data_IF_891887569976
#
_entry.id   IF_891887569976
#
_cell.length_a   1.000
_cell.length_b   1.000
_cell.length_c   1.000
_cell.angle_alpha   90.00
_cell.angle_beta   90.00
_cell.angle_gamma   90.00
#
_symmetry.space_group_name_H-M   'P 1'
#
loop_
_entity.id
_entity.type
_entity.pdbx_description
1 polymer ?
#
# COMPACT_ATOMS: atom_id res chain seq x y z
N UNK A 1 11.43 -7.95 3.78
CA UNK A 1 10.85 -6.90 3.29
C UNK A 1 11.23 -6.47 1.86
N UNK A 2 10.51 -6.55 0.99
CA UNK A 2 10.86 -6.28 -0.31
C UNK A 2 10.30 -4.83 -0.67
N UNK A 3 10.63 -4.40 -1.81
CA UNK A 3 10.60 -3.11 -2.83
C UNK A 3 10.40 -2.87 -3.70
N UNK A 4 9.94 -2.27 -4.32
CA UNK A 4 10.03 -1.77 -5.57
C UNK A 4 9.97 -0.19 -5.88
N UNK A 5 10.07 0.48 -6.74
CA UNK A 5 10.73 1.52 -7.00
C UNK A 5 10.79 2.17 -8.32
N UNK A 6 10.25 2.80 -8.96
CA UNK A 6 10.64 3.37 -10.38
C UNK A 6 11.79 4.92 -9.84
N UNK A 7 12.51 4.70 -10.24
CA UNK A 7 13.60 5.76 -9.92
C UNK A 7 13.21 7.20 -9.76
N UNK A 8 14.29 7.45 -8.50
CA UNK A 8 13.62 8.81 -7.94
C UNK A 8 14.25 10.08 -8.81
N UNK A 9 13.23 10.97 -8.73
CA UNK A 9 14.11 12.26 -9.06
C UNK A 9 13.78 13.04 -8.11
N UNK A 10 15.43 13.01 -7.97
CA UNK A 10 15.36 14.80 -6.69
C UNK A 10 15.19 15.66 -7.28
N UNK A 11 14.56 16.59 -6.86
CA UNK A 11 14.69 18.27 -7.08
C UNK A 11 14.94 18.40 -5.38
N UNK A 12 15.74 19.60 -5.54
CA UNK A 12 15.65 20.61 -4.40
C UNK A 12 14.64 21.67 -4.00
N UNK A 13 14.76 21.66 -2.73
CA UNK A 13 14.36 22.27 -1.93
C UNK A 13 13.39 21.80 -0.32
N UNK A 14 13.89 21.57 0.59
CA UNK A 14 13.65 21.07 1.82
C UNK A 14 12.09 20.97 2.41
N UNK A 15 11.57 20.30 1.47
CA UNK A 15 10.34 20.06 1.70
C UNK A 15 10.00 18.69 1.63
N UNK A 16 9.99 17.80 2.95
CA UNK A 16 9.29 16.44 3.14
C UNK A 16 8.10 16.13 2.16
N UNK A 17 8.24 15.14 1.21
CA UNK A 17 6.98 14.70 0.71
C UNK A 17 5.69 14.35 1.64
N UNK A 18 4.63 14.17 0.69
CA UNK A 18 3.43 13.96 1.14
C UNK A 18 2.89 12.52 0.82
N UNK A 19 2.32 11.76 1.75
CA UNK A 19 2.14 11.03 0.89
C UNK A 19 0.46 9.92 1.35
N UNK A 20 -0.29 9.12 0.68
CA UNK A 20 -1.49 8.69 0.92
C UNK A 20 -0.83 7.00 0.87
N UNK A 21 -1.10 6.04 1.46
CA UNK A 21 -0.80 4.94 1.85
C UNK A 21 -2.04 3.98 1.67
N UNK A 22 -1.53 2.77 0.66
CA UNK A 22 -3.26 2.32 0.85
C UNK A 22 -2.91 0.85 1.18
N UNK A 23 -3.87 0.02 1.95
CA UNK A 23 -4.02 -1.16 1.55
C UNK A 23 -4.30 -1.56 0.16
N UNK A 24 -4.02 -2.89 -0.18
CA UNK A 24 -4.29 -3.95 -1.59
C UNK A 24 -5.55 -4.52 -1.48
N UNK A 25 -5.55 -5.52 -0.65
CA UNK A 25 -6.64 -6.37 -0.52
C UNK A 25 -7.83 -5.84 0.29
N UNK A 26 -9.18 -5.82 -0.40
CA UNK A 26 -9.90 -5.09 -0.01
C UNK A 26 -10.25 -3.71 0.07
N UNK A 27 -8.81 -2.84 -0.45
CA UNK A 27 -8.70 -1.47 -0.61
C UNK A 27 -8.84 -1.19 -2.24
N UNK A 28 -7.53 -1.02 -2.48
CA UNK A 28 -7.58 -1.10 -3.86
C UNK A 28 -7.76 -2.07 -5.16
N UNK A 29 -7.79 -3.42 -4.34
CA UNK A 29 -8.62 -4.24 -5.32
C UNK A 29 -10.24 -4.65 -4.49
N UNK A 30 -10.95 -5.62 -5.09
CA UNK A 30 -11.97 -6.21 -4.44
C UNK A 30 -11.31 -7.56 -3.74
N UNK A 31 -11.90 -8.23 -2.07
CA UNK A 31 -11.18 -8.95 -1.72
C UNK A 31 -11.39 -10.10 -2.16
N UNK A 32 -10.03 -10.73 -3.15
CA UNK A 32 -10.05 -12.37 -3.14
C UNK A 32 -9.16 -12.54 -2.42
N UNK A 33 -9.66 -13.88 -1.51
CA UNK A 33 -9.03 -14.24 -0.54
C UNK A 33 -7.27 -14.89 -1.20
N UNK A 34 -5.91 -14.24 -0.62
CA UNK A 34 -4.81 -14.71 -1.19
C UNK A 34 -4.88 -14.52 -2.62
N UNK A 35 -5.38 -13.05 -3.12
CA UNK A 35 -4.88 -12.42 -4.54
C UNK A 35 -3.48 -12.49 -4.95
N UNK A 36 -3.01 -13.48 -5.86
CA UNK A 36 -1.43 -13.44 -6.69
C UNK A 36 -1.93 -13.57 -8.05
N UNK A 37 -2.86 -13.83 -9.13
CA UNK A 37 -3.08 -13.57 -10.10
C UNK A 37 -4.06 -12.37 -10.78
N UNK A 38 -3.21 -12.21 -11.86
CA UNK A 38 -3.56 -11.05 -12.33
C UNK A 38 -4.93 -11.36 -13.52
N UNK A 39 -5.44 -12.87 -13.57
CA UNK A 39 -6.97 -12.17 -14.14
C UNK A 39 -7.83 -12.48 -12.59
N UNK A 40 -7.71 -12.85 -11.87
CA UNK A 40 -8.27 -12.70 -10.41
C UNK A 40 -8.57 -11.58 -9.79
N UNK A 41 -7.87 -10.16 -10.14
CA UNK A 41 -7.67 -8.54 -9.71
C UNK A 41 -9.16 -8.13 -10.49
N UNK A 42 -9.35 -7.45 -9.62
CA UNK A 42 -10.77 -6.67 -9.76
C UNK A 42 -10.58 -4.91 -8.84
N UNK A 43 -10.37 -3.77 -9.90
CA UNK A 43 -10.19 -2.84 -9.35
C UNK A 43 -11.60 -2.35 -8.33
N UNK A 44 -11.36 -1.52 -7.18
CA UNK A 44 -12.34 -1.25 -6.34
C UNK A 44 -12.83 -0.38 -7.36
N UNK A 45 -14.19 -0.03 -7.04
CA UNK A 45 -14.68 1.63 -7.08
C UNK A 45 -13.90 2.51 -7.09
N UNK A 46 -13.65 3.19 -7.41
CA UNK A 46 -13.09 4.59 -7.43
C UNK A 46 -11.36 4.48 -6.73
N UNK A 47 -11.18 3.69 -6.81
CA UNK A 47 -9.65 3.44 -6.80
C UNK A 47 -8.00 3.88 -7.52
N UNK A 48 -8.69 3.98 -8.95
CA UNK A 48 -7.35 4.57 -9.90
C UNK A 48 -8.04 6.02 -9.84
N UNK A 49 -9.04 6.60 -9.58
CA UNK A 49 -9.24 8.08 -9.37
C UNK A 49 -8.29 8.63 -7.95
N UNK A 50 -8.83 7.63 -6.77
CA UNK A 50 -8.00 7.77 -5.58
C UNK A 50 -6.09 8.14 -5.96
N UNK A 51 -5.67 7.05 -6.67
CA UNK A 51 -4.64 7.02 -7.01
C UNK A 51 -4.01 7.97 -7.65
N UNK A 52 -4.91 8.81 -8.71
CA UNK A 52 -4.64 10.08 -9.53
C UNK A 52 -4.90 10.93 -8.74
N UNK A 53 -6.11 10.92 -7.89
CA UNK A 53 -5.86 12.22 -7.64
C UNK A 53 -4.02 12.67 -6.47
N UNK A 54 -3.53 11.78 -5.74
CA UNK A 54 -2.56 11.66 -5.30
C UNK A 54 -1.47 11.89 -6.66
N UNK A 55 -1.34 11.61 -7.47
CA UNK A 55 -0.29 12.07 -8.10
C UNK A 55 -0.98 13.84 -8.91
N UNK A 56 -2.30 13.98 -8.99
CA UNK A 56 -2.15 15.33 -8.96
C UNK A 56 -2.35 16.36 -8.24
N UNK A 57 -2.27 16.01 -6.91
CA UNK A 57 -2.39 16.83 -5.55
C UNK A 57 -0.59 16.93 -4.97
N UNK A 58 0.38 16.30 -5.63
CA UNK A 58 1.93 16.51 -5.04
C UNK A 58 1.35 15.07 -3.70
N UNK A 59 0.79 14.24 -4.09
CA UNK A 59 0.63 13.17 -2.95
C UNK A 59 1.28 12.04 -3.32
N UNK A 60 2.76 11.32 -2.79
CA UNK A 60 2.73 9.64 -3.20
C UNK A 60 2.00 8.78 -2.98
N UNK A 61 1.78 8.36 -4.12
CA UNK A 61 0.32 6.95 -3.93
C UNK A 61 1.56 5.44 -3.67
N UNK A 62 1.39 5.56 -2.48
CA UNK A 62 2.33 4.20 -1.89
C UNK A 62 1.21 3.06 -1.22
N UNK A 63 1.55 1.48 -1.97
CA UNK A 63 0.97 0.69 -1.46
C UNK A 63 1.47 -0.07 -0.27
N UNK A 64 1.34 -0.39 0.95
CA UNK A 64 1.27 -0.98 1.63
C UNK A 64 0.78 -2.31 2.21
N UNK A 65 1.41 -3.61 2.19
CA UNK A 65 0.18 -4.77 2.38
C UNK A 65 0.83 -6.00 2.94
N UNK A 66 0.21 -6.98 3.33
CA UNK A 66 0.26 -8.08 4.12
C UNK A 66 -0.12 -9.03 2.81
N UNK A 67 1.45 -10.20 2.41
CA UNK A 67 0.98 -10.76 1.41
C UNK A 67 1.42 -12.34 2.31
N UNK A 68 0.78 -12.70 3.18
CA UNK A 68 1.16 -13.90 3.95
C UNK A 68 1.28 -15.21 3.07
N UNK A 69 0.46 -15.26 1.96
CA UNK A 69 0.35 -16.43 0.99
C UNK A 69 1.93 -16.86 0.98
N UNK A 70 2.59 -16.33 0.96
CA UNK A 70 4.35 -16.34 0.49
C UNK A 70 4.46 -17.35 1.40
N UNK A 71 4.54 -17.26 2.85
CA UNK A 71 5.00 -17.68 3.83
C UNK A 71 4.10 -19.00 4.02
N UNK A 72 2.87 -18.83 4.06
CA UNK A 72 2.21 -20.17 3.63
C UNK A 72 2.37 -21.22 2.34
N UNK A 73 2.97 -20.63 1.09
CA UNK A 73 3.26 -21.32 0.32
C UNK A 73 2.37 -21.37 -0.19
N UNK A 74 1.09 -21.23 -0.38
CA UNK A 74 0.29 -21.13 -1.46
C UNK A 74 0.56 -20.01 -2.85
N UNK A 75 1.63 -19.35 -3.15
CA UNK A 75 1.89 -18.84 -4.29
C UNK A 75 3.62 -17.95 -4.00
N UNK A 76 4.62 -18.12 -4.89
CA UNK A 76 5.80 -17.79 -4.77
C UNK A 76 5.78 -16.11 -5.14
N UNK A 77 6.73 -15.29 -4.23
CA UNK A 77 6.69 -14.16 -3.79
C UNK A 77 7.16 -13.70 -5.52
N UNK A 78 7.37 -14.02 -6.55
CA UNK A 78 7.57 -13.83 -7.85
C UNK A 78 6.17 -13.88 -8.53
N UNK A 79 5.06 -14.26 -8.15
CA UNK A 79 3.35 -13.86 -8.68
C UNK A 79 3.07 -12.11 -7.91
N UNK A 80 3.43 -12.26 -6.94
CA UNK A 80 3.23 -11.14 -6.20
C UNK A 80 3.99 -9.64 -6.88
N UNK A 81 5.27 -9.77 -7.19
CA UNK A 81 6.10 -8.75 -8.00
C UNK A 81 5.54 -8.76 -9.74
N UNK A 82 4.98 -9.32 -9.85
CA UNK A 82 4.33 -9.33 -11.01
C UNK A 82 3.06 -8.94 -11.12
N UNK A 83 1.90 -8.91 -10.20
CA UNK A 83 0.68 -8.51 -9.97
C UNK A 83 0.94 -7.50 -9.80
N UNK A 84 1.92 -6.80 -8.69
CA UNK A 84 2.28 -5.54 -8.33
C UNK A 84 2.94 -4.63 -9.42
N UNK A 85 3.91 -5.11 -10.88
CA UNK A 85 4.32 -4.59 -11.79
C UNK A 85 3.20 -4.26 -12.94
N UNK A 86 2.27 -5.62 -12.93
CA UNK A 86 1.10 -5.46 -13.73
C UNK A 86 -0.25 -4.07 -13.59
N UNK A 87 -0.29 -3.99 -12.13
CA UNK A 87 -1.26 -3.18 -11.36
C UNK A 87 -0.36 -1.44 -12.00
N UNK A 88 0.81 -1.30 -11.93
CA UNK A 88 1.41 0.11 -12.53
C UNK A 88 1.22 0.15 -13.35
N UNK A 89 1.31 -0.93 -14.34
CA UNK A 89 1.35 -0.67 -15.79
C UNK A 89 -0.15 -0.45 -15.96
N UNK A 90 -1.18 -0.90 -15.42
CA UNK A 90 -2.84 -0.56 -15.65
C UNK A 90 -2.87 1.30 -15.49
N UNK A 91 -2.33 1.45 -14.49
CA UNK A 91 -2.78 2.94 -13.97
C UNK A 91 -1.97 3.87 -15.11
N UNK A 92 -1.08 3.73 -15.78
CA UNK A 92 -0.78 4.11 -16.92
C UNK A 92 -1.32 4.44 -18.20
N UNK A 93 -2.59 3.86 -18.29
CA UNK A 93 -3.56 3.70 -18.82
C UNK A 93 -4.48 4.55 -18.86
N UNK A 94 -4.40 4.97 -17.24
CA UNK A 94 -5.37 5.94 -16.99
C UNK A 94 -4.81 7.41 -16.25
N UNK A 95 -3.53 7.80 -16.62
CA UNK A 95 -2.34 8.84 -16.33
C UNK A 95 -2.35 8.54 -14.92
N UNK A 96 -2.15 7.76 -14.17
CA UNK A 96 -1.96 7.49 -13.03
C UNK A 96 -0.79 6.59 -12.42
N UNK A 97 -0.07 6.77 -11.58
CA UNK A 97 0.93 5.67 -10.79
C UNK A 97 1.11 5.41 -9.68
N UNK A 98 1.94 4.18 -9.20
CA UNK A 98 2.45 4.47 -7.83
C UNK A 98 3.63 4.57 -7.74
N UNK A 99 3.92 5.06 -5.91
CA UNK A 99 5.65 6.05 -6.36
C UNK A 99 6.13 4.13 -5.59
N UNK A 100 5.37 3.51 -4.80
CA UNK A 100 6.02 3.00 -3.95
C UNK A 100 5.07 1.53 -4.25
N UNK A 101 6.22 0.46 -3.85
CA UNK A 101 4.65 -1.02 -3.34
C UNK A 101 5.76 -1.49 -2.57
N UNK A 102 4.93 -1.40 -1.03
CA UNK A 102 5.81 -2.46 -0.16
C UNK A 102 5.08 -3.65 0.45
N UNK A 103 5.65 -4.82 0.10
CA UNK A 103 4.68 -5.78 1.31
C UNK A 103 4.96 -6.86 2.02
N UNK A 104 4.86 -7.31 2.91
CA UNK A 104 5.00 -8.07 4.32
C UNK A 104 5.02 -9.80 3.36
N UNK A 105 5.86 -10.19 3.27
CA UNK A 105 5.68 -11.65 2.62
C UNK A 105 5.93 -12.73 4.05
N UNK A 106 6.10 -12.08 5.27
CA UNK A 106 6.16 -13.46 6.19
C UNK A 106 4.79 -13.32 7.00
N UNK A 107 4.86 -14.78 7.84
CA UNK A 107 3.31 -14.88 9.13
C UNK A 107 4.58 -15.95 9.44
N UNK A 108 4.42 -15.93 10.95
CA UNK A 108 5.34 -16.74 12.25
C UNK A 108 4.46 -18.02 11.66
N UNK A 109 3.63 -18.80 11.67
CA UNK A 109 2.92 -19.71 11.21
C UNK A 109 3.29 -20.41 10.10
N UNK A 110 4.21 -19.72 9.18
CA UNK A 110 4.11 -20.22 7.54
C UNK A 110 4.72 -21.40 7.76
N UNK A 111 4.82 -22.04 6.11
CA UNK A 111 5.33 -23.33 6.34
C UNK A 111 7.03 -22.63 5.22
N UNK A 112 6.83 -22.09 4.36
CA UNK A 112 8.45 -21.60 4.31
C UNK A 112 9.25 -20.59 4.84
N UNK A 113 10.04 -21.63 5.51
CA UNK A 113 11.08 -21.45 6.28
C UNK A 113 11.71 -19.73 6.09
N UNK A 114 12.11 -19.51 5.15
CA UNK A 114 12.57 -18.12 4.40
C UNK A 114 11.44 -16.82 5.59
N UNK A 115 10.69 -17.13 5.13
CA UNK A 115 9.26 -16.68 6.03
C UNK A 115 8.66 -16.71 6.68
N UNK A 116 8.61 -17.84 7.21
CA UNK A 116 8.17 -18.24 8.77
C UNK A 116 8.59 -17.86 10.15
N UNK A 117 8.29 -16.56 10.26
CA UNK A 117 9.13 -15.59 10.99
C UNK A 117 8.46 -14.51 11.38
N UNK A 118 8.50 -13.69 12.67
CA UNK A 118 7.84 -12.54 13.39
C UNK A 118 8.35 -11.51 12.94
N UNK A 119 8.58 -10.57 12.42
CA UNK A 119 9.03 -9.35 11.63
C UNK A 119 8.36 -7.90 12.07
N UNK A 120 8.63 -6.98 11.88
CA UNK A 120 8.73 -5.66 11.90
C UNK A 120 7.86 -5.12 11.06
N UNK A 121 7.29 -5.23 9.82
CA UNK A 121 6.79 -5.05 8.52
C UNK A 121 5.25 -5.53 8.25
N UNK A 122 5.08 -6.61 9.44
CA UNK A 122 3.28 -7.19 9.11
C UNK A 122 2.70 -6.19 9.98
N UNK A 123 1.75 -5.91 9.05
CA UNK A 123 0.94 -4.78 9.92
C UNK A 123 -0.11 -5.76 11.08
N UNK A 124 -0.44 -4.77 12.13
CA UNK A 124 -0.24 -3.68 12.46
C UNK A 124 0.71 -3.14 12.70
N UNK A 125 2.51 -3.60 12.93
CA UNK A 125 3.48 -3.08 12.83
C UNK A 125 3.82 -2.36 11.66
N UNK A 126 4.36 -1.06 12.16
CA UNK A 126 4.46 0.15 11.36
C UNK A 126 6.06 -0.15 10.45
N UNK A 127 6.37 -1.14 10.13
CA UNK A 127 7.96 -1.45 9.22
C UNK A 127 7.82 -0.81 7.72
N UNK A 128 6.73 -1.24 7.09
CA UNK A 128 6.51 -0.63 5.77
C UNK A 128 6.39 0.50 5.73
N UNK A 129 6.08 1.49 6.46
CA UNK A 129 5.67 2.99 6.33
C UNK A 129 6.74 3.70 6.99
N UNK A 130 7.67 3.16 7.91
CA UNK A 130 8.67 3.63 8.38
C UNK A 130 9.90 3.45 7.15
N UNK A 131 9.84 2.25 6.81
CA UNK A 131 10.50 2.03 5.50
C UNK A 131 10.46 3.05 4.16
N UNK A 132 9.25 3.18 4.12
CA UNK A 132 8.50 4.54 2.80
C UNK A 132 8.83 5.84 3.13
N UNK A 133 9.11 6.13 4.46
CA UNK A 133 9.80 7.25 5.08
C UNK A 133 10.72 7.75 4.64
N UNK A 134 11.53 7.01 5.16
CA UNK A 134 13.27 7.03 5.16
C UNK A 134 14.03 6.85 2.87
N UNK A 135 12.92 5.91 2.36
CA UNK A 135 12.77 6.06 0.73
C UNK A 135 12.59 7.19 0.11
N UNK A 136 11.52 7.98 0.71
CA UNK A 136 11.27 9.50 0.01
C UNK A 136 11.14 10.53 0.97
N UNK A 137 12.04 10.17 2.25
CA UNK A 137 11.56 11.36 2.92
C UNK A 137 9.89 12.25 3.23
N UNK A 138 9.26 11.10 3.82
CA UNK A 138 7.96 11.59 4.07
C UNK A 138 7.34 12.28 5.21
N UNK A 139 6.76 13.41 5.36
CA UNK A 139 6.43 14.07 6.21
C UNK A 139 4.94 13.33 6.58
N UNK A 140 5.43 12.41 8.03
CA UNK A 140 4.41 10.86 8.30
C UNK A 140 2.90 12.05 8.97
N UNK A 141 3.45 13.32 9.49
CA UNK A 141 2.02 13.85 10.45
C UNK A 141 1.16 14.60 9.26
N UNK A 142 1.86 14.70 7.94
CA UNK A 142 0.74 15.18 6.94
C UNK A 142 0.39 14.43 5.94
N UNK A 143 0.45 12.86 6.25
CA UNK A 143 0.03 11.52 5.38
C UNK A 143 -0.99 11.20 6.06
N UNK A 144 -1.00 9.97 5.20
CA UNK A 144 -2.72 9.34 5.27
C UNK A 144 -2.57 7.65 5.15
N UNK A 145 -2.84 6.90 5.81
CA UNK A 145 -3.20 5.68 5.50
C UNK A 145 -4.80 5.10 5.26
N UNK A 146 -5.06 4.71 4.21
CA UNK A 146 -6.24 3.93 4.30
C UNK A 146 -6.70 2.68 3.64
N UNK A 147 -7.23 1.75 4.52
CA UNK A 147 -7.76 0.41 4.17
C UNK A 147 -8.49 0.03 4.83
N UNK A 148 -8.84 -1.01 4.51
CA UNK A 148 -10.11 -2.15 5.28
C UNK A 148 -10.34 -2.66 6.40
N UNK A 149 -9.07 -2.94 6.93
CA UNK A 149 -8.89 -3.37 8.21
C UNK A 149 -8.50 -2.44 9.59
N UNK A 150 -8.95 -3.01 10.68
CA UNK A 150 -8.45 -2.57 12.11
C UNK A 150 -6.55 -2.30 12.19
N UNK A 151 -6.34 -2.96 11.40
CA UNK A 151 -4.95 -3.57 11.52
C UNK A 151 -4.27 -2.12 10.85
N UNK A 152 -4.95 -1.39 9.60
CA UNK A 152 -4.26 -0.46 9.14
C UNK A 152 -4.51 0.68 9.86
N UNK A 153 -5.46 0.84 10.17
CA UNK A 153 -5.73 2.21 11.42
C UNK A 153 -4.64 2.28 12.30
N UNK A 154 -4.49 1.11 13.27
CA UNK A 154 -3.29 0.91 13.98
C UNK A 154 -1.95 0.60 13.35
N UNK A 155 -1.63 0.44 12.24
CA UNK A 155 -0.46 0.67 12.04
C UNK A 155 -0.30 2.10 11.28
N UNK A 156 -1.02 2.87 10.70
CA UNK A 156 -1.03 3.80 10.19
C UNK A 156 -0.82 4.88 12.07
N UNK A 157 -1.28 5.02 13.18
CA UNK A 157 -1.10 5.29 14.57
C UNK A 157 0.07 4.87 14.69
N UNK A 158 0.52 3.99 14.94
CA UNK A 158 1.99 3.33 15.13
C UNK A 158 3.43 4.29 14.60
N UNK A 159 2.84 4.62 13.53
CA UNK A 159 4.10 5.26 12.83
C UNK A 159 3.79 7.06 12.55
N UNK A 160 2.80 7.39 13.27
CA UNK A 160 2.37 9.13 13.26
C UNK A 160 1.22 9.42 12.05
N UNK A 161 0.78 8.61 10.98
CA UNK A 161 0.15 8.87 9.94
C UNK A 161 -1.23 8.71 10.33
N UNK A 162 -2.20 9.72 9.44
CA UNK A 162 -3.62 9.14 9.32
C UNK A 162 -4.60 8.20 9.80
N UNK A 163 -5.34 7.84 9.79
CA UNK A 163 -5.61 6.24 9.63
C UNK A 163 -6.71 6.62 8.96
N UNK A 164 -7.38 6.06 7.73
CA UNK A 164 -8.85 6.33 7.44
C UNK A 164 -8.79 4.79 7.61
N UNK A 165 -10.12 3.92 7.76
CA UNK A 165 -10.51 3.07 7.41
C UNK A 165 -11.42 2.97 6.52
N UNK A 166 -11.67 2.44 5.89
CA UNK A 166 -12.68 2.13 4.64
C UNK A 166 -13.44 0.66 4.95
N UNK A 167 -14.55 1.16 4.41
CA UNK A 167 -15.90 0.46 4.99
C UNK A 167 -16.67 -0.21 3.56
N UNK A 168 -16.02 0.43 2.51
CA UNK A 168 -16.90 -0.33 1.11
C UNK A 168 -16.90 1.18 0.58
N UNK A 169 -17.83 1.13 -0.64
CA UNK A 169 -18.40 1.96 -1.32
C UNK A 169 -16.94 2.43 -2.38
N UNK A 170 -17.07 3.86 -3.08
CA UNK A 170 -16.38 4.40 -3.85
C UNK A 170 -15.11 4.81 -2.78
N UNK A 171 -13.95 4.31 -2.99
CA UNK A 171 -12.73 4.71 -2.43
C UNK A 171 -12.42 5.62 -2.57
N UNK A 172 -12.42 6.68 -3.53
CA UNK A 172 -11.97 8.32 -3.98
C UNK A 172 -13.05 9.18 -2.98
N UNK A 173 -14.15 8.96 -3.04
CA UNK A 173 -15.00 9.44 -2.10
C UNK A 173 -14.87 8.99 -0.85
N UNK A 174 -14.37 7.88 -0.02
CA UNK A 174 -14.05 7.49 1.49
C UNK A 174 -12.71 8.22 1.76
N UNK A 175 -11.67 8.46 0.65
CA UNK A 175 -11.00 8.90 0.79
C UNK A 175 -10.83 10.15 1.55
N UNK A 176 -11.58 10.86 0.40
CA UNK A 176 -11.82 12.77 0.50
C UNK A 176 -12.65 13.17 1.51
N UNK A 177 -13.76 12.08 2.33
CA UNK A 177 -14.09 12.08 3.53
C UNK A 177 -13.39 11.93 4.95
N UNK A 178 -12.38 10.84 4.91
CA UNK A 178 -11.46 10.75 5.64
C UNK A 178 -10.43 12.05 5.73
N UNK A 179 -10.10 12.21 4.70
CA UNK A 179 -8.65 13.33 5.01
C UNK A 179 -9.76 14.89 5.38
N UNK A 180 -11.04 15.23 5.61
CA UNK A 180 -11.59 16.44 5.90
C UNK A 180 -11.82 16.12 7.17
N UNK A 181 -12.23 14.88 8.19
CA UNK A 181 -12.34 14.51 9.46
C UNK A 181 -11.03 14.21 10.57
N UNK A 182 -9.49 14.38 9.73
CA UNK A 182 -8.28 13.99 10.17
C UNK A 182 -7.40 15.26 10.10
#
# INVERSE_FOLDING_TARGET
>A
MTSWMPGAISNTVNDMEKAIFFDRDGTLNEEVHFLHKIEDFVWTEGAIEAIKFCNDHNYLAIVITNQSGVARGYYPEEDIMKLHQWMNDQLKGHGAHLDGIYYCPHHPEGIIGKYALKCNCRKPLPGMLLQAEKDFDIDMAKSYLIGDGARDVECAEAAGVKGIRYTGGNLYQALMDGMKEN
#
